data_IF_098267583734
#
_entry.id   IF_098267583734
#
_cell.length_a   1.000
_cell.length_b   1.000
_cell.length_c   1.000
_cell.angle_alpha   90.00
_cell.angle_beta   90.00
_cell.angle_gamma   90.00
#
_symmetry.space_group_name_H-M   'P 1'
#
loop_
_entity.id
_entity.type
_entity.pdbx_description
1 polymer ?
#
# COMPACT_ATOMS: atom_id res chain seq x y z
N UNK A 1 21.68 2.14 1.66
CA UNK A 1 20.56 2.16 3.25
C UNK A 1 20.51 2.89 3.41
N UNK A 2 19.25 4.08 3.36
CA UNK A 2 18.83 5.33 3.85
C UNK A 2 19.62 5.31 5.23
N UNK A 3 20.09 6.58 5.81
CA UNK A 3 20.72 6.76 7.43
C UNK A 3 20.12 6.48 8.42
N UNK A 4 18.39 6.28 8.00
CA UNK A 4 17.77 6.11 9.46
C UNK A 4 17.86 4.64 10.64
N UNK A 5 19.00 4.31 9.86
CA UNK A 5 19.70 2.78 10.17
C UNK A 5 20.18 2.52 11.81
N UNK A 6 19.69 4.10 12.38
CA UNK A 6 20.82 3.36 13.69
C UNK A 6 19.27 3.73 15.02
N UNK A 7 18.60 2.86 14.88
CA UNK A 7 17.90 2.54 16.01
C UNK A 7 17.96 1.58 17.43
N UNK A 8 18.01 2.09 18.16
CA UNK A 8 17.99 1.21 19.54
C UNK A 8 16.68 0.19 19.67
N UNK A 9 16.47 -0.87 19.40
CA UNK A 9 15.10 -1.61 19.63
C UNK A 9 14.63 -1.35 21.31
N UNK A 10 13.12 -0.93 20.98
CA UNK A 10 12.71 -0.78 22.37
C UNK A 10 12.90 -2.26 23.22
N UNK A 11 13.24 -1.85 24.61
CA UNK A 11 13.18 -3.43 25.45
C UNK A 11 11.75 -3.73 25.18
N UNK A 12 11.83 -5.09 25.03
CA UNK A 12 10.70 -6.08 24.41
C UNK A 12 9.86 -6.33 23.56
N UNK A 13 10.86 -5.70 22.92
CA UNK A 13 10.20 -5.13 20.80
C UNK A 13 10.19 -6.86 20.61
N UNK A 14 8.87 -7.66 20.42
CA UNK A 14 8.91 -8.88 19.56
C UNK A 14 8.31 -8.22 18.15
N UNK A 15 8.65 -8.96 17.33
CA UNK A 15 8.26 -9.60 15.57
C UNK A 15 6.79 -9.35 15.54
N UNK A 16 5.94 -8.58 14.86
CA UNK A 16 4.73 -8.37 15.00
C UNK A 16 4.24 -8.86 13.59
N UNK A 17 3.13 -9.80 13.27
CA UNK A 17 2.89 -10.62 12.22
C UNK A 17 2.30 -9.79 11.67
N UNK A 18 2.93 -8.52 10.42
CA UNK A 18 2.59 -7.58 9.51
C UNK A 18 2.29 -8.55 8.40
N UNK A 19 1.55 -7.97 7.49
CA UNK A 19 1.15 -8.86 6.73
C UNK A 19 2.62 -8.15 5.01
N UNK A 20 2.86 -8.85 4.84
CA UNK A 20 3.94 -7.87 3.37
C UNK A 20 3.52 -7.16 2.42
N UNK A 21 3.85 -6.19 2.55
CA UNK A 21 2.97 -4.72 1.22
C UNK A 21 4.10 -6.04 -0.21
N UNK A 22 2.76 -5.90 -0.84
CA UNK A 22 3.55 -6.53 -2.44
C UNK A 22 3.31 -5.79 -3.58
N UNK A 23 2.76 -3.95 -3.08
CA UNK A 23 3.18 -2.95 -4.04
C UNK A 23 1.81 -3.23 -4.98
N UNK A 24 0.99 -3.82 -4.43
CA UNK A 24 -0.26 -3.26 -5.16
C UNK A 24 -1.57 -3.16 -3.90
N UNK A 25 -1.13 -3.49 -2.82
CA UNK A 25 -2.49 -2.83 -1.62
C UNK A 25 -2.14 -1.07 -1.91
N UNK A 26 -3.41 -0.59 -1.36
CA UNK A 26 -3.49 1.07 -0.81
C UNK A 26 -1.79 1.24 -0.24
N UNK A 27 -0.98 1.60 -0.73
CA UNK A 27 0.04 2.04 -0.19
C UNK A 27 -0.17 3.19 1.66
N UNK A 28 -0.95 4.05 1.42
CA UNK A 28 -1.43 4.96 2.08
C UNK A 28 -2.43 3.94 3.11
N UNK A 29 -2.87 2.80 3.05
CA UNK A 29 -3.75 2.47 4.20
C UNK A 29 -2.78 0.98 4.57
N UNK A 30 -1.96 0.93 4.03
CA UNK A 30 -1.19 -0.04 4.56
C UNK A 30 -0.25 0.29 5.24
N UNK A 31 0.66 1.76 5.04
CA UNK A 31 1.17 2.62 6.14
C UNK A 31 0.65 2.61 7.23
N UNK A 32 -0.67 3.30 7.44
CA UNK A 32 -1.41 3.32 8.38
C UNK A 32 -1.45 2.34 9.13
N UNK A 33 -1.75 1.12 9.34
CA UNK A 33 -1.85 -0.31 9.69
C UNK A 33 -0.53 -0.53 10.28
N UNK A 34 0.68 -0.73 9.13
CA UNK A 34 2.40 -0.50 9.96
C UNK A 34 2.00 0.33 10.95
N UNK A 35 2.23 1.40 10.48
CA UNK A 35 2.52 2.34 11.79
C UNK A 35 1.62 2.19 12.76
N UNK A 36 0.75 1.89 12.85
CA UNK A 36 -0.47 1.48 14.15
C UNK A 36 0.25 0.66 15.08
N UNK A 37 0.09 -0.79 14.04
CA UNK A 37 1.07 -1.65 14.91
C UNK A 37 2.14 -1.73 15.25
N UNK A 38 3.30 -1.03 14.96
CA UNK A 38 4.53 -0.57 15.29
C UNK A 38 4.39 0.14 16.72
N UNK A 39 3.59 0.93 16.34
CA UNK A 39 3.57 2.09 17.44
C UNK A 39 2.79 1.08 19.20
N UNK A 40 1.76 0.31 18.70
CA UNK A 40 1.03 -0.64 19.76
C UNK A 40 2.19 -1.16 20.27
N UNK A 41 3.45 -2.05 19.84
CA UNK A 41 4.60 -2.56 20.83
C UNK A 41 5.67 -1.02 21.28
N UNK A 42 5.28 -0.25 21.05
CA UNK A 42 6.10 0.58 21.72
C UNK A 42 7.13 1.27 20.74
N UNK A 43 6.90 0.67 19.29
CA UNK A 43 7.63 1.15 18.58
C UNK A 43 8.00 2.93 18.28
N UNK A 44 8.43 3.96 17.72
CA UNK A 44 9.08 5.06 17.11
C UNK A 44 8.90 4.88 15.85
N UNK A 45 9.21 6.08 15.16
CA UNK A 45 9.73 6.43 13.83
C UNK A 45 11.11 5.63 13.46
N UNK A 46 11.89 5.45 14.00
CA UNK A 46 13.24 4.75 13.76
C UNK A 46 13.14 3.20 13.57
N UNK A 47 12.25 2.82 14.74
CA UNK A 47 11.88 1.50 14.63
C UNK A 47 10.91 1.21 13.40
N UNK A 48 9.92 2.03 12.91
CA UNK A 48 8.85 1.75 11.93
C UNK A 48 10.30 1.85 10.83
N UNK A 49 11.55 2.85 10.32
CA UNK A 49 12.12 2.43 9.21
C UNK A 49 13.18 1.29 9.26
N UNK A 50 13.38 0.70 10.18
CA UNK A 50 14.17 -0.18 10.83
C UNK A 50 13.54 -1.70 10.55
N UNK A 51 12.43 -1.33 10.57
CA UNK A 51 11.44 -2.90 10.79
C UNK A 51 10.78 -3.03 9.36
N UNK A 52 10.57 -2.01 8.53
CA UNK A 52 9.90 -1.77 7.15
C UNK A 52 10.50 -3.08 6.30
N UNK A 53 11.66 -3.02 6.36
CA UNK A 53 12.18 -3.94 5.11
C UNK A 53 11.91 -5.66 5.27
N UNK A 54 11.43 -5.96 6.87
CA UNK A 54 11.03 -6.88 6.73
C UNK A 54 9.53 -7.21 6.71
N UNK A 55 8.60 -6.45 6.05
CA UNK A 55 7.35 -6.17 6.18
C UNK A 55 7.03 -5.83 4.55
N UNK A 56 8.45 -6.00 3.65
CA UNK A 56 8.00 -6.08 2.44
C UNK A 56 8.29 -7.51 1.51
N UNK A 57 7.54 -7.40 0.11
CA UNK A 57 7.83 -8.35 -0.69
C UNK A 57 9.80 -7.96 -1.33
N UNK A 58 9.77 -8.63 -1.72
CA UNK A 58 11.24 -9.10 -2.71
C UNK A 58 11.27 -7.79 -3.43
N UNK A 59 10.38 -7.48 -4.27
CA UNK A 59 10.59 -6.70 -5.23
C UNK A 59 10.19 -5.06 -4.75
N UNK A 60 9.62 -4.57 -3.62
CA UNK A 60 9.62 -3.41 -3.08
C UNK A 60 10.64 -3.52 -2.14
N UNK A 61 11.44 -4.48 -1.52
CA UNK A 61 12.98 -4.44 -0.64
C UNK A 61 13.39 -3.63 -1.50
N UNK A 62 13.40 -4.42 -2.66
CA UNK A 62 14.65 -4.21 -4.24
C UNK A 62 14.96 -2.03 -4.64
N UNK A 63 13.55 -2.05 -4.36
CA UNK A 63 13.17 -0.45 -4.30
C UNK A 63 13.63 0.25 -3.52
N UNK A 64 13.18 -0.39 -2.21
CA UNK A 64 13.67 0.20 -1.14
C UNK A 64 15.36 0.39 -1.06
N UNK A 65 15.87 -0.48 -1.58
CA UNK A 65 17.71 -0.59 -1.49
C UNK A 65 18.03 0.60 -2.48
N UNK A 66 17.33 0.60 -3.74
CA UNK A 66 17.99 1.65 -5.04
C UNK A 66 17.81 3.13 -4.83
N UNK A 67 17.05 3.31 -3.50
CA UNK A 67 16.84 5.01 -3.19
C UNK A 67 17.72 5.56 -2.96
N UNK A 68 18.49 7.13 -3.62
CA UNK A 68 19.41 7.77 -3.04
C UNK A 68 19.40 7.89 -1.85
N UNK A 69 20.74 7.52 -0.87
CA UNK A 69 21.02 8.09 0.28
C UNK A 69 20.43 9.48 0.95
N UNK A 70 20.34 10.43 0.28
CA UNK A 70 20.07 11.57 -0.10
C UNK A 70 18.52 12.30 0.00
N UNK A 71 18.16 11.17 -0.42
CA UNK A 71 16.73 11.46 -0.40
C UNK A 71 15.49 11.03 0.12
N UNK A 72 16.30 10.49 1.25
CA UNK A 72 14.95 9.81 2.49
C UNK A 72 16.10 10.16 3.64
N UNK A 73 15.79 11.17 4.51
CA UNK A 73 16.16 11.41 5.85
C UNK A 73 15.47 11.44 6.75
N UNK A 74 14.32 11.62 6.75
CA UNK A 74 12.89 11.09 7.86
C UNK A 74 11.97 9.88 7.33
N UNK A 75 11.48 9.32 8.01
CA UNK A 75 10.25 8.71 7.86
C UNK A 75 8.77 8.77 6.88
N UNK A 76 9.15 10.08 7.28
CA UNK A 76 7.80 10.82 6.38
C UNK A 76 7.69 10.90 5.25
N UNK A 77 9.51 11.37 4.49
CA UNK A 77 10.26 10.90 3.09
C UNK A 77 9.95 9.67 2.88
N UNK A 78 10.57 8.75 3.21
CA UNK A 78 10.26 7.16 3.07
C UNK A 78 8.75 6.97 2.74
N UNK A 79 7.61 7.47 3.55
CA UNK A 79 6.60 6.82 3.43
C UNK A 79 6.17 8.13 2.17
N UNK A 80 6.32 9.28 2.08
CA UNK A 80 6.40 9.54 0.65
C UNK A 80 6.70 9.26 -0.20
N UNK A 81 7.99 8.90 -0.63
CA UNK A 81 8.59 7.95 -1.40
C UNK A 81 7.64 6.74 -1.96
N UNK A 82 7.27 5.89 -1.20
CA UNK A 82 6.50 4.59 -1.12
C UNK A 82 5.28 4.98 -1.87
N UNK A 83 4.68 5.78 -1.43
CA UNK A 83 3.15 5.96 -1.76
C UNK A 83 3.37 6.60 -3.16
N UNK A 84 4.23 7.99 -3.74
CA UNK A 84 4.68 8.10 -4.90
C UNK A 84 4.83 7.48 -5.88
N UNK A 85 5.93 6.11 -5.40
CA UNK A 85 6.25 5.26 -6.25
C UNK A 85 5.21 4.22 -6.70
N UNK A 86 3.99 3.69 -5.67
CA UNK A 86 3.17 2.52 -5.62
C UNK A 86 1.63 3.04 -5.63
N UNK A 87 1.35 4.48 -5.91
CA UNK A 87 -0.12 5.02 -5.64
C UNK A 87 -0.43 4.57 -6.88
N UNK A 88 -0.11 4.64 -7.59
CA UNK A 88 -0.58 4.21 -9.39
C UNK A 88 -0.49 3.29 -9.96
N UNK A 89 0.65 2.17 -9.39
CA UNK A 89 0.24 0.48 -9.44
C UNK A 89 -0.58 -0.16 -8.54
N UNK A 90 -1.78 0.96 -7.12
CA UNK A 90 -2.31 0.36 -6.83
C UNK A 90 -3.82 -0.45 -7.55
N UNK A 91 -4.42 -1.34 -7.35
CA UNK A 91 -5.64 -1.64 -7.65
C UNK A 91 -6.50 -0.78 -6.78
N UNK A 92 -6.49 0.18 -7.65
CA UNK A 92 -7.99 0.89 -7.04
C UNK A 92 -9.02 0.23 -7.08
N UNK A 93 -9.84 -0.32 -5.98
CA UNK A 93 -11.57 -0.59 -5.95
C UNK A 93 -12.16 0.61 -6.78
N UNK A 94 -12.30 -0.03 -8.07
CA UNK A 94 -13.27 0.36 -9.23
C UNK A 94 -14.49 1.20 -8.10
N UNK A 95 -13.53 2.69 -8.88
CA UNK A 95 -15.16 3.90 -8.61
C UNK A 95 -16.28 4.08 -9.53
N UNK A 96 -17.66 4.70 -8.96
CA UNK A 96 -18.16 4.96 -9.83
C UNK A 96 -17.77 5.14 -10.85
N UNK A 97 -16.80 6.47 -11.27
CA UNK A 97 -16.36 6.65 -12.75
C UNK A 97 -16.78 5.43 -13.61
N UNK A 98 -15.77 4.24 -12.92
CA UNK A 98 -15.83 3.10 -13.93
C UNK A 98 -16.47 2.42 -14.54
N UNK A 99 -17.93 2.68 -13.87
CA UNK A 99 -18.72 2.19 -14.40
C UNK A 99 -19.14 2.72 -15.27
N UNK A 100 -19.22 4.28 -15.25
CA UNK A 100 -19.58 4.85 -16.50
C UNK A 100 -19.05 5.01 -17.75
N UNK A 101 -18.06 4.11 -17.82
CA UNK A 101 -17.12 4.13 -19.00
C UNK A 101 -17.66 2.20 -19.55
N UNK A 102 -18.37 1.41 -18.58
CA UNK A 102 -19.18 0.48 -19.45
C UNK A 102 -20.25 0.62 -20.10
N UNK A 103 -20.03 1.16 -21.22
CA UNK A 103 -21.12 1.28 -22.64
C UNK A 103 -21.33 -0.49 -23.24
N UNK A 104 -22.33 -0.58 -23.38
CA UNK A 104 -22.61 -1.51 -24.51
C UNK A 104 -22.32 -1.57 -25.48
N UNK A 105 -21.31 -2.41 -25.72
CA UNK A 105 -20.56 -2.48 -27.07
C UNK A 105 -21.36 -2.92 -28.17
N UNK A 106 -21.16 -2.54 -29.69
CA UNK A 106 -22.00 -2.64 -30.90
C UNK A 106 -21.96 -4.19 -31.51
N UNK A 107 -21.54 -5.29 -30.57
CA UNK A 107 -21.57 -6.41 -30.84
C UNK A 107 -21.42 -7.50 -29.51
N UNK A 108 -22.07 -6.88 -28.74
CA UNK A 108 -22.63 -7.34 -27.35
C UNK A 108 -23.91 -7.59 -27.02
N UNK A 109 -24.18 -8.68 -26.73
CA UNK A 109 -25.33 -8.86 -26.23
C UNK A 109 -25.88 -8.17 -24.63
N UNK A 110 -26.99 -7.94 -24.45
CA UNK A 110 -27.69 -7.19 -23.89
C UNK A 110 -27.24 -7.94 -22.26
N UNK A 111 -26.93 -8.82 -22.30
CA UNK A 111 -27.39 -10.05 -20.85
C UNK A 111 -25.86 -10.02 -21.00
N UNK A 112 -24.54 -10.00 -21.72
CA UNK A 112 -23.44 -10.06 -21.76
C UNK A 112 -23.08 -8.94 -20.53
N UNK A 113 -23.52 -7.46 -21.25
CA UNK A 113 -23.64 -6.56 -20.97
C UNK A 113 -23.91 -6.22 -19.08
N UNK A 114 -24.88 -6.25 -19.21
CA UNK A 114 -25.43 -6.76 -17.82
C UNK A 114 -24.41 -7.72 -16.74
N UNK A 115 -24.19 -8.54 -17.23
CA UNK A 115 -23.40 -10.04 -16.33
C UNK A 115 -21.90 -8.57 -16.08
N UNK A 116 -21.22 -8.15 -17.06
CA UNK A 116 -19.71 -7.28 -17.41
C UNK A 116 -19.83 -6.25 -15.94
N UNK A 117 -21.57 -5.45 -16.37
CA UNK A 117 -21.59 -4.25 -15.00
C UNK A 117 -21.76 -4.71 -13.88
N UNK A 118 -22.55 -5.65 -13.59
CA UNK A 118 -22.83 -6.42 -12.27
C UNK A 118 -21.76 -7.29 -11.56
N UNK A 119 -20.91 -7.65 -12.64
CA UNK A 119 -19.43 -8.10 -12.09
C UNK A 119 -18.57 -6.69 -11.60
N UNK A 120 -18.36 -5.62 -12.41
CA UNK A 120 -17.75 -4.61 -12.01
C UNK A 120 -18.08 -3.85 -10.91
N UNK A 121 -19.30 -3.88 -10.79
CA UNK A 121 -20.27 -3.02 -9.32
C UNK A 121 -19.89 -3.90 -8.42
N UNK A 122 -19.44 -5.06 -8.50
CA UNK A 122 -19.50 -6.02 -7.38
C UNK A 122 -17.68 -5.28 -6.74
N UNK A 123 -16.71 -4.99 -7.25
CA UNK A 123 -15.09 -4.67 -7.01
C UNK A 123 -15.24 -3.41 -6.58
N UNK A 124 -16.28 -2.54 -6.53
CA UNK A 124 -16.39 -1.09 -5.71
C UNK A 124 -17.05 -1.40 -4.29
N UNK A 125 -16.35 -0.98 -3.12
CA UNK A 125 -16.59 -1.47 -1.95
C UNK A 125 -17.90 0.02 -1.91
N UNK A 126 -19.15 -1.09 -0.77
CA UNK A 126 -20.32 0.04 -0.95
C UNK A 126 -19.60 1.10 0.63
N UNK A 127 -19.38 2.53 0.08
CA UNK A 127 -19.24 3.22 1.08
C UNK A 127 -20.82 3.85 1.80
N UNK A 128 -21.70 3.39 2.89
CA UNK A 128 -22.90 3.83 4.04
C UNK A 128 -22.99 5.20 3.15
N UNK A 129 -24.42 4.90 3.16
CA UNK A 129 -25.48 6.54 3.17
C UNK A 129 -25.20 7.60 4.09
#
# INVERSE_FOLDING_TARGET
MPKLCIARWPKGFKPVPIEKYDGQTNPQEWLRLYSTTIRSVGGDTFVMANYLPVCLDPAIWIWLTSLPDKLVTSWGDLNRKLIESFQATCNRPGNHFDLTRIKQKTDESLHDYIKRFCAKKTEIPNVPD
#
